data_IF_700014592423
#
_entry.id   IF_700014592423
#
_cell.length_a   1.000
_cell.length_b   1.000
_cell.length_c   1.000
_cell.angle_alpha   90.00
_cell.angle_beta   90.00
_cell.angle_gamma   90.00
#
_symmetry.space_group_name_H-M   'P 1'
#
loop_
_entity.id
_entity.type
_entity.pdbx_description
1 polymer ?
#
# COMPACT_ATOMS: atom_id res chain seq x y z
N UNK A 1 -32.30 23.20 29.53
CA UNK A 1 -31.42 22.63 28.59
C UNK A 1 -31.98 22.97 27.39
N UNK A 2 -31.52 24.01 26.64
CA UNK A 2 -31.31 24.76 25.21
C UNK A 2 -30.17 23.40 24.59
N UNK A 3 -31.19 22.59 24.10
CA UNK A 3 -30.21 21.74 23.32
C UNK A 3 -28.75 21.73 22.82
N UNK A 4 -27.80 21.73 23.29
CA UNK A 4 -26.25 21.94 22.86
C UNK A 4 -26.24 21.55 21.46
N UNK A 5 -26.78 20.53 20.95
CA UNK A 5 -26.80 19.83 20.25
C UNK A 5 -27.19 20.53 18.89
N UNK A 6 -28.03 20.94 19.26
CA UNK A 6 -28.94 22.22 17.72
C UNK A 6 -28.17 23.60 17.92
N UNK A 7 -27.31 24.07 18.83
CA UNK A 7 -26.42 25.52 18.57
C UNK A 7 -25.59 25.27 17.47
N UNK A 8 -25.93 26.65 16.32
CA UNK A 8 -25.06 26.59 15.19
C UNK A 8 -23.72 26.67 15.81
N UNK A 9 -22.82 26.91 17.15
CA UNK A 9 -21.60 27.07 17.06
C UNK A 9 -21.22 26.03 17.53
N UNK A 10 -21.98 24.67 17.99
CA UNK A 10 -21.42 23.33 18.09
C UNK A 10 -21.49 22.66 17.04
N UNK A 11 -22.09 22.73 16.22
CA UNK A 11 -22.38 22.38 14.94
C UNK A 11 -21.54 22.72 13.74
N UNK A 12 -21.32 24.03 13.88
CA UNK A 12 -19.80 24.86 13.18
C UNK A 12 -18.46 23.88 13.59
N UNK A 13 -18.63 23.86 14.91
CA UNK A 13 -17.22 23.10 15.54
C UNK A 13 -17.08 21.80 15.20
N UNK A 14 -18.38 21.18 15.13
CA UNK A 14 -18.34 19.49 14.75
C UNK A 14 -17.77 19.36 13.59
N UNK A 15 -18.50 20.13 12.61
CA UNK A 15 -18.39 20.17 11.25
C UNK A 15 -16.80 20.22 11.00
N UNK A 16 -16.03 21.27 11.76
CA UNK A 16 -14.29 21.62 11.53
C UNK A 16 -14.10 19.97 12.09
N UNK A 17 -14.09 19.80 13.31
CA UNK A 17 -13.72 18.79 13.72
C UNK A 17 -13.62 17.21 12.76
N UNK A 18 -15.04 16.99 11.82
CA UNK A 18 -15.39 15.99 11.72
C UNK A 18 -14.52 15.93 10.03
N UNK A 19 -14.24 17.46 9.58
CA UNK A 19 -13.21 17.43 8.18
C UNK A 19 -11.74 17.66 8.38
N UNK A 20 -11.36 17.75 9.52
CA UNK A 20 -10.06 17.54 10.43
C UNK A 20 -9.52 16.03 10.35
N UNK A 21 -10.44 15.46 11.38
CA UNK A 21 -10.55 13.79 10.90
C UNK A 21 -10.41 12.68 10.05
N UNK A 22 -11.32 13.32 8.77
CA UNK A 22 -11.24 12.81 7.65
C UNK A 22 -9.89 13.31 6.66
N UNK A 23 -9.71 14.79 6.76
CA UNK A 23 -7.94 15.38 6.44
C UNK A 23 -6.97 14.00 6.92
N UNK A 24 -6.94 13.93 8.22
CA UNK A 24 -6.14 13.04 8.75
C UNK A 24 -6.01 11.90 8.35
N UNK A 25 -7.74 11.02 8.05
CA UNK A 25 -7.60 9.57 7.50
C UNK A 25 -7.08 9.44 5.92
N UNK A 26 -7.07 10.30 5.24
CA UNK A 26 -7.05 10.45 4.19
C UNK A 26 -5.20 10.82 3.78
N UNK A 27 -4.59 11.47 4.62
CA UNK A 27 -3.45 11.46 4.40
C UNK A 27 -2.60 9.94 5.24
N UNK A 28 -3.23 9.30 6.07
CA UNK A 28 -3.08 8.42 6.69
C UNK A 28 -3.06 7.26 5.54
N UNK A 29 -4.42 6.79 4.67
CA UNK A 29 -4.51 6.18 3.78
C UNK A 29 -3.62 6.41 2.60
N UNK A 30 -3.08 7.59 2.38
CA UNK A 30 -1.86 7.84 1.00
C UNK A 30 -0.65 6.97 1.54
N UNK A 31 -0.46 7.99 2.62
CA UNK A 31 0.69 7.12 3.11
C UNK A 31 0.72 5.73 3.00
N UNK A 32 -0.12 5.33 3.30
CA UNK A 32 -0.41 3.95 3.59
C UNK A 32 0.05 3.22 2.05
N UNK A 33 -0.84 3.62 1.56
CA UNK A 33 -0.56 3.05 -0.03
C UNK A 33 0.47 3.64 -0.84
N UNK A 34 1.00 4.37 -0.51
CA UNK A 34 2.74 4.33 -1.27
C UNK A 34 3.34 3.55 -0.71
N UNK A 35 3.65 3.14 0.82
CA UNK A 35 4.51 2.07 1.79
C UNK A 35 4.06 0.93 0.44
N UNK A 36 2.91 0.51 0.77
CA UNK A 36 2.27 -1.07 -0.02
C UNK A 36 3.06 -0.97 -1.57
N UNK A 37 3.12 0.10 -2.18
CA UNK A 37 3.36 0.21 -3.56
C UNK A 37 4.69 0.00 -4.17
N UNK A 38 5.72 0.31 -2.75
CA UNK A 38 7.17 0.18 -2.77
C UNK A 38 7.39 -1.30 -2.02
N UNK A 39 6.51 -1.82 -0.93
CA UNK A 39 6.57 -2.86 -0.64
C UNK A 39 6.48 -3.73 -1.86
N UNK A 40 5.66 -3.93 -2.67
CA UNK A 40 5.21 -4.37 -3.60
C UNK A 40 5.99 -4.56 -4.48
N UNK A 41 6.46 -3.90 -4.99
CA UNK A 41 7.84 -3.13 -5.82
C UNK A 41 9.12 -4.54 -5.59
N UNK A 42 9.53 -3.89 -4.46
CA UNK A 42 10.52 -4.13 -3.45
C UNK A 42 11.51 -5.80 -3.64
N UNK A 43 9.99 -6.42 -3.13
CA UNK A 43 9.83 -8.01 -3.36
C UNK A 43 9.65 -8.36 -4.96
N UNK A 44 9.10 -7.54 -5.69
CA UNK A 44 9.45 -8.27 -7.04
C UNK A 44 10.88 -8.40 -7.64
N UNK A 45 12.15 -7.07 -7.13
CA UNK A 45 12.82 -7.42 -6.77
C UNK A 45 13.89 -8.33 -6.83
N UNK A 46 13.28 -8.32 -5.54
CA UNK A 46 14.15 -9.50 -4.31
C UNK A 46 13.91 -10.97 -5.21
N UNK A 47 12.60 -10.91 -5.73
CA UNK A 47 12.20 -12.38 -6.22
C UNK A 47 13.23 -12.72 -7.46
N UNK A 48 13.10 -11.33 -8.35
CA UNK A 48 14.00 -11.71 -9.61
C UNK A 48 15.57 -11.96 -9.27
N UNK A 49 16.31 -11.18 -8.19
CA UNK A 49 17.59 -10.91 -8.15
C UNK A 49 18.05 -12.65 -7.49
N UNK A 50 17.03 -12.91 -6.80
CA UNK A 50 17.38 -14.59 -6.20
C UNK A 50 17.13 -15.32 -7.11
N UNK A 51 16.40 -15.29 -8.38
CA UNK A 51 15.57 -15.95 -9.28
C UNK A 51 17.30 -15.94 -10.49
N UNK A 52 17.72 -15.10 -10.37
CA UNK A 52 19.55 -14.89 -11.17
C UNK A 52 20.08 -15.33 -10.59
N UNK A 53 20.29 -14.81 -9.43
CA UNK A 53 21.70 -15.46 -8.84
C UNK A 53 21.60 -17.36 -8.17
N UNK A 54 20.34 -17.51 -8.15
CA UNK A 54 20.42 -19.44 -7.54
C UNK A 54 19.56 -20.21 -7.89
N UNK A 55 18.94 -19.34 -9.45
CA UNK A 55 18.29 -20.48 -10.66
C UNK A 55 17.28 -20.88 -10.16
N UNK A 56 16.66 -19.79 -9.01
CA UNK A 56 15.40 -20.19 -8.37
C UNK A 56 14.19 -20.71 -10.04
N UNK A 57 13.69 -21.81 -10.13
CA UNK A 57 13.00 -22.13 -10.78
C UNK A 57 11.06 -21.15 -10.51
N UNK A 58 10.43 -21.56 -11.35
CA UNK A 58 9.15 -20.87 -11.43
C UNK A 58 8.39 -21.33 -9.81
N UNK A 59 8.68 -22.69 -9.03
CA UNK A 59 8.25 -22.57 -7.75
C UNK A 59 8.30 -21.97 -6.44
N UNK A 60 9.62 -20.95 -6.46
CA UNK A 60 9.86 -20.24 -5.59
C UNK A 60 8.34 -19.11 -5.35
N UNK A 61 7.50 -18.61 -6.46
CA UNK A 61 6.56 -18.20 -6.00
C UNK A 61 5.38 -18.43 -5.05
N UNK A 62 5.05 -19.72 -5.48
CA UNK A 62 3.79 -20.30 -4.51
C UNK A 62 4.24 -20.66 -3.05
N UNK A 63 5.80 -20.93 -2.82
CA UNK A 63 6.21 -21.11 -1.89
C UNK A 63 6.25 -19.47 -1.09
N UNK A 64 7.18 -18.83 -1.45
CA UNK A 64 6.77 -17.38 -0.97
C UNK A 64 5.18 -16.98 -0.50
N UNK A 65 4.39 -17.37 -1.68
CA UNK A 65 3.22 -17.08 -1.58
C UNK A 65 2.25 -17.69 -0.03
N UNK A 66 2.51 -18.84 0.23
CA UNK A 66 2.26 -19.92 1.00
C UNK A 66 3.14 -19.49 2.41
N UNK A 67 3.99 -19.11 2.59
CA UNK A 67 4.50 -18.56 3.35
C UNK A 67 4.10 -17.48 4.28
N UNK A 68 3.88 -16.14 3.27
CA UNK A 68 3.81 -14.51 3.49
C UNK A 68 2.44 -14.58 4.14
N UNK A 69 1.39 -15.54 3.47
CA UNK A 69 0.48 -15.46 3.84
C UNK A 69 0.03 -16.12 5.22
N UNK A 70 1.05 -16.99 5.88
CA UNK A 70 1.19 -17.68 7.01
C UNK A 70 1.62 -16.63 7.75
N UNK A 71 2.56 -15.77 7.80
CA UNK A 71 3.22 -14.35 8.28
C UNK A 71 2.21 -13.71 8.83
N UNK A 72 1.28 -13.44 7.56
CA UNK A 72 0.74 -12.24 7.55
C UNK A 72 -1.04 -12.76 7.04
N UNK A 73 -1.67 -13.40 8.09
CA UNK A 73 -2.97 -13.87 7.65
C UNK A 73 -3.99 -12.56 7.15
N UNK A 74 -3.91 -11.65 7.58
CA UNK A 74 -4.92 -10.37 7.68
C UNK A 74 -4.13 -9.51 6.08
N UNK A 75 -3.13 -9.87 5.36
CA UNK A 75 -2.74 -9.29 4.46
C UNK A 75 -2.98 -10.28 3.13
N UNK A 76 -4.48 -9.39 2.55
CA UNK A 76 -4.78 -10.04 1.08
C UNK A 76 -3.83 -10.03 0.15
N UNK A 77 -2.82 -9.54 -0.13
CA UNK A 77 -1.46 -8.91 -0.90
C UNK A 77 -0.70 -10.05 -1.52
N UNK A 78 -0.54 -11.14 -0.55
CA UNK A 78 0.51 -12.03 -0.83
C UNK A 78 -0.03 -12.71 -1.52
N UNK A 79 -0.96 -13.19 -2.91
CA UNK A 79 -1.91 -14.23 -3.47
C UNK A 79 -0.45 -14.67 -4.45
N UNK A 80 -0.34 -16.05 -4.33
CA UNK A 80 0.43 -16.40 -5.88
C UNK A 80 0.64 -15.23 -7.00
N UNK A 81 -1.20 -15.04 -7.51
CA UNK A 81 -0.72 -14.10 -8.55
C UNK A 81 -0.52 -13.13 -8.02
N UNK A 82 -0.38 -12.04 -7.37
CA UNK A 82 0.12 -10.83 -6.78
C UNK A 82 1.73 -10.90 -6.99
N UNK A 83 2.08 -11.84 -6.29
CA UNK A 83 3.42 -11.89 -6.16
C UNK A 83 4.34 -12.36 -7.85
N UNK A 84 3.39 -12.62 -8.50
CA UNK A 84 3.55 -12.87 -10.32
C UNK A 84 3.36 -11.03 -10.87
N UNK A 85 2.66 -10.57 -10.27
CA UNK A 85 2.90 -9.38 -10.50
C UNK A 85 3.61 -8.02 -9.67
N UNK A 86 4.15 -8.70 -8.72
CA UNK A 86 4.94 -7.54 -7.78
C UNK A 86 6.67 -7.99 -8.57
N UNK A 87 6.70 -9.13 -9.06
CA UNK A 87 8.18 -9.70 -9.77
C UNK A 87 8.10 -8.88 -11.56
N UNK A 88 6.71 -8.65 -11.86
CA UNK A 88 6.27 -8.09 -13.05
C UNK A 88 6.41 -7.05 -13.04
N UNK A 89 6.04 -6.41 -12.20
CA UNK A 89 6.02 -4.92 -11.82
C UNK A 89 7.81 -4.30 -11.32
N UNK A 90 8.44 -5.32 -11.03
CA UNK A 90 9.81 -5.09 -10.80
C UNK A 90 10.66 -5.20 -11.75
N UNK A 91 9.94 -5.96 -13.25
CA UNK A 91 10.55 -5.88 -14.52
C UNK A 91 9.98 -5.08 -15.48
N UNK A 92 9.26 -4.08 -15.26
CA UNK A 92 8.93 -3.23 -15.58
C UNK A 92 9.51 -2.27 -15.30
N UNK A 93 9.63 -1.78 -14.58
CA UNK A 93 10.28 -0.38 -13.83
C UNK A 93 11.16 -0.54 -12.79
N UNK A 94 12.26 -1.00 -13.61
CA UNK A 94 13.84 -1.47 -12.71
C UNK A 94 14.53 -0.64 -12.01
N UNK A 95 14.25 0.76 -12.00
CA UNK A 95 14.70 2.09 -11.05
C UNK A 95 13.90 2.06 -9.74
N UNK A 96 14.39 2.27 -8.68
CA UNK A 96 13.94 2.37 -7.52
C UNK A 96 13.71 4.13 -7.72
N UNK A 97 14.42 4.91 -8.19
CA UNK A 97 13.85 6.27 -8.54
C UNK A 97 12.94 6.43 -8.96
N UNK A 98 12.67 5.92 -10.25
CA UNK A 98 11.22 6.11 -11.09
C UNK A 98 10.13 5.95 -10.40
N UNK A 99 10.38 4.75 -9.42
CA UNK A 99 9.41 4.39 -8.95
C UNK A 99 9.03 4.81 -7.58
N UNK A 100 9.85 5.05 -6.71
CA UNK A 100 9.69 6.32 -5.33
C UNK A 100 9.24 7.66 -6.11
N UNK A 101 9.79 8.38 -7.07
CA UNK A 101 8.88 9.44 -7.97
C UNK A 101 7.63 9.33 -8.15
N UNK A 102 6.92 8.34 -9.12
CA UNK A 102 5.44 8.34 -9.28
C UNK A 102 5.03 7.66 -8.59
N UNK A 103 5.31 6.92 -6.77
CA UNK A 103 4.65 6.71 -6.08
C UNK A 103 4.67 8.40 -5.25
N UNK A 104 5.44 9.08 -5.19
CA UNK A 104 5.44 10.36 -4.54
C UNK A 104 4.26 11.18 -4.94
N UNK A 105 3.99 11.17 -6.37
CA UNK A 105 3.06 11.84 -6.94
C UNK A 105 1.60 11.36 -7.14
N UNK A 106 1.26 10.19 -6.26
CA UNK A 106 -0.18 9.87 -6.51
C UNK A 106 -0.86 10.82 -5.25
N UNK A 107 -0.68 12.19 -5.09
CA UNK A 107 -1.39 13.53 -5.10
C UNK A 107 -2.43 12.77 -5.96
N UNK A 108 -4.08 13.21 -4.98
CA UNK A 108 -5.37 13.51 -6.17
C UNK A 108 -5.48 12.61 -7.35
N UNK A 109 -6.33 11.89 -6.39
CA UNK A 109 -7.35 10.88 -7.22
C UNK A 109 -7.90 10.47 -5.71
N UNK A 110 -8.98 11.77 -5.59
CA UNK A 110 -9.79 11.12 -3.95
C UNK A 110 -10.44 12.59 -4.22
#
# INVERSE_FOLDING_TARGET
>A
MSDLATSPDYRAFLAELKARVRHAQLRAALSVNQEMILLYWSIGQDIRAQQAALGWGSKVIPLLAQYLRVAFPDMRGFSERNLRFMRQFAEVWPDPAIVKQLVSQLRLWG
#
